data_IF_370572397576
#
_entry.id   IF_370572397576
#
_cell.length_a   1.000
_cell.length_b   1.000
_cell.length_c   1.000
_cell.angle_alpha   90.00
_cell.angle_beta   90.00
_cell.angle_gamma   90.00
#
_symmetry.space_group_name_H-M   'P 1'
#
loop_
_entity.id
_entity.type
_entity.pdbx_description
1 polymer ?
#
# COMPACT_ATOMS: atom_id res chain seq x y z
N UNK A 1 -52.28 -65.64 9.63
CA UNK A 1 -52.32 -64.55 9.21
C UNK A 1 -51.07 -63.75 9.14
N UNK A 2 -50.17 -63.93 8.14
CA UNK A 2 -48.98 -63.30 7.90
C UNK A 2 -48.90 -61.69 7.64
N UNK A 3 -48.19 -61.37 9.13
CA UNK A 3 -47.79 -59.67 8.75
C UNK A 3 -46.90 -59.14 8.17
N UNK A 4 -46.61 -58.82 7.10
CA UNK A 4 -45.40 -58.64 6.20
C UNK A 4 -44.90 -57.10 6.63
N UNK A 5 -44.13 -56.87 7.27
CA UNK A 5 -43.43 -55.39 7.58
C UNK A 5 -42.96 -54.75 6.86
N UNK A 6 -43.25 -54.04 6.07
CA UNK A 6 -42.99 -53.09 4.88
C UNK A 6 -41.70 -51.75 5.53
N UNK A 7 -40.22 -52.41 5.41
CA UNK A 7 -39.44 -51.20 6.71
C UNK A 7 -38.63 -50.85 5.78
N UNK A 8 -39.53 -49.28 5.46
CA UNK A 8 -39.24 -48.06 4.51
C UNK A 8 -37.79 -47.36 5.34
N UNK A 9 -37.10 -47.61 4.19
CA UNK A 9 -35.77 -47.09 4.18
C UNK A 9 -35.59 -45.64 4.07
N UNK A 10 -36.10 -44.41 5.06
CA UNK A 10 -35.86 -43.25 4.57
C UNK A 10 -33.87 -42.84 4.19
N UNK A 11 -33.58 -43.19 2.93
CA UNK A 11 -32.46 -42.73 2.83
C UNK A 11 -32.82 -40.93 2.82
N UNK A 12 -32.02 -40.31 4.04
CA UNK A 12 -31.84 -39.07 3.82
C UNK A 12 -30.46 -38.44 3.25
N UNK A 13 -30.59 -37.97 2.48
CA UNK A 13 -29.73 -37.51 0.88
C UNK A 13 -29.18 -36.63 2.37
N UNK A 14 -27.80 -36.65 2.71
CA UNK A 14 -27.19 -35.02 3.51
C UNK A 14 -26.81 -34.18 2.29
N UNK A 15 -27.62 -33.30 1.50
CA UNK A 15 -26.62 -32.52 0.73
C UNK A 15 -25.99 -31.77 1.68
N UNK A 16 -24.30 -32.27 1.52
CA UNK A 16 -23.03 -31.64 2.02
C UNK A 16 -23.65 -29.83 1.51
N UNK A 17 -23.70 -29.00 2.69
CA UNK A 17 -23.59 -27.56 2.49
C UNK A 17 -22.34 -26.93 1.68
N UNK A 18 -21.93 -26.98 0.93
CA UNK A 18 -20.89 -26.07 0.08
C UNK A 18 -21.53 -24.47 0.18
N UNK A 19 -20.61 -23.95 1.07
CA UNK A 19 -20.82 -22.62 1.60
C UNK A 19 -20.57 -21.84 -0.06
N UNK A 20 -21.14 -21.03 -0.39
CA UNK A 20 -20.82 -20.27 -1.65
C UNK A 20 -20.14 -19.27 -1.15
N UNK A 21 -19.14 -18.78 -1.92
CA UNK A 21 -18.10 -18.17 -1.98
C UNK A 21 -18.43 -16.77 -1.93
N UNK A 22 -18.14 -16.29 -1.23
CA UNK A 22 -18.42 -14.68 -0.71
C UNK A 22 -18.16 -13.93 -2.42
N UNK A 23 -19.75 -13.40 -2.65
CA UNK A 23 -19.13 -12.31 -3.72
C UNK A 23 -18.72 -10.90 -3.55
N UNK A 24 -18.12 -10.51 -3.51
CA UNK A 24 -17.35 -9.15 -3.75
C UNK A 24 -17.85 -8.46 -4.75
N UNK A 25 -18.49 -6.73 -4.54
CA UNK A 25 -18.66 -6.05 -5.25
C UNK A 25 -17.64 -6.14 -6.66
N UNK A 26 -18.37 -6.43 -7.84
CA UNK A 26 -16.89 -5.44 -8.80
C UNK A 26 -16.44 -4.38 -8.45
N UNK A 27 -15.58 -4.03 -8.36
CA UNK A 27 -14.55 -2.79 -8.29
C UNK A 27 -14.26 -2.13 -9.62
N UNK A 28 -14.53 -1.16 -10.05
CA UNK A 28 -13.90 -0.73 -11.10
C UNK A 28 -13.17 0.00 -11.09
N UNK A 29 -11.77 -0.55 -11.42
CA UNK A 29 -10.69 0.17 -11.74
C UNK A 29 -9.81 1.14 -12.45
N UNK A 30 -9.59 2.16 -12.37
CA UNK A 30 -9.64 2.91 -13.53
C UNK A 30 -8.31 2.46 -14.52
N UNK A 31 -7.82 3.13 -15.94
CA UNK A 31 -6.65 2.46 -16.46
C UNK A 31 -5.56 3.25 -16.40
N UNK A 32 -4.56 2.61 -15.95
CA UNK A 32 -3.37 2.82 -15.42
C UNK A 32 -2.71 4.60 -16.40
N UNK A 33 -2.47 5.90 -16.20
CA UNK A 33 -2.07 6.93 -16.74
C UNK A 33 -1.39 7.56 -15.60
N UNK A 34 -0.49 7.96 -16.26
CA UNK A 34 0.26 8.35 -15.07
C UNK A 34 0.87 10.28 -15.59
N UNK A 35 0.81 11.12 -14.54
CA UNK A 35 1.51 12.39 -15.06
C UNK A 35 2.81 12.56 -14.16
N UNK A 36 3.50 13.14 -14.59
CA UNK A 36 4.71 13.72 -13.52
C UNK A 36 4.66 14.75 -12.86
N UNK A 37 5.19 14.71 -11.30
CA UNK A 37 5.24 15.77 -10.63
C UNK A 37 6.94 16.18 -11.02
N UNK A 38 6.85 17.57 -10.59
CA UNK A 38 8.36 17.83 -10.94
C UNK A 38 8.15 19.14 -10.09
N UNK A 39 8.70 18.65 -8.76
CA UNK A 39 9.38 19.76 -7.70
C UNK A 39 10.43 20.81 -7.66
N UNK A 40 10.92 21.75 -6.45
CA UNK A 40 12.29 21.99 -6.98
C UNK A 40 13.40 21.12 -6.47
N UNK A 41 13.72 20.00 -5.83
CA UNK A 41 14.45 19.00 -5.38
C UNK A 41 14.31 17.46 -6.03
N UNK A 42 13.42 17.29 -6.44
CA UNK A 42 13.10 15.53 -7.16
C UNK A 42 11.82 15.75 -8.16
N UNK A 43 11.16 14.75 -8.96
CA UNK A 43 10.55 14.32 -9.46
C UNK A 43 10.47 12.73 -9.70
N UNK A 44 8.70 13.16 -9.81
CA UNK A 44 8.00 11.61 -9.69
C UNK A 44 6.70 11.28 -10.35
N UNK A 45 6.42 10.49 -11.04
CA UNK A 45 5.10 9.77 -11.53
C UNK A 45 4.10 9.80 -10.67
N UNK A 46 2.43 10.12 -10.52
CA UNK A 46 1.43 9.60 -9.91
C UNK A 46 0.49 9.34 -11.10
N UNK A 47 -0.57 8.84 -10.45
CA UNK A 47 -1.57 8.25 -11.24
C UNK A 47 -2.49 9.29 -11.55
N UNK A 48 -3.08 9.52 -12.84
CA UNK A 48 -4.26 10.71 -13.15
C UNK A 48 -5.54 11.04 -12.45
N UNK A 49 -5.70 9.39 -12.20
CA UNK A 49 -6.96 9.62 -10.99
C UNK A 49 -6.67 9.88 -9.52
N UNK A 50 -5.59 10.30 -8.76
CA UNK A 50 -4.94 10.91 -7.48
C UNK A 50 -4.70 12.23 -7.65
N UNK A 51 -5.01 13.32 -6.99
CA UNK A 51 -4.09 14.72 -7.05
C UNK A 51 -2.93 14.72 -5.62
N UNK A 52 -2.09 15.89 -6.60
CA UNK A 52 -1.22 16.32 -5.65
C UNK A 52 -1.48 17.25 -4.71
N UNK A 53 -1.18 17.21 -3.59
CA UNK A 53 -1.87 18.56 -2.39
C UNK A 53 -0.66 18.91 -1.46
N UNK A 54 -0.41 19.96 -1.97
CA UNK A 54 0.98 20.54 -1.68
C UNK A 54 0.72 21.45 -0.15
N UNK A 55 1.18 21.18 0.97
CA UNK A 55 0.73 21.94 1.96
C UNK A 55 1.59 23.07 2.37
N UNK A 56 1.37 24.04 2.97
CA UNK A 56 1.91 24.81 3.18
C UNK A 56 3.31 25.51 3.43
N UNK A 57 4.23 24.21 3.61
CA UNK A 57 5.31 24.07 3.84
C UNK A 57 5.75 22.69 2.85
N UNK A 58 6.77 23.45 1.89
CA UNK A 58 6.84 22.59 0.50
C UNK A 58 7.81 21.05 1.02
N UNK A 59 7.67 21.36 2.06
CA UNK A 59 8.28 19.79 2.54
C UNK A 59 7.61 18.59 2.55
N UNK A 60 6.16 19.02 2.59
CA UNK A 60 4.85 17.83 3.09
C UNK A 60 4.08 18.20 1.71
N UNK A 61 4.61 16.82 0.75
CA UNK A 61 3.30 16.57 -0.27
C UNK A 61 2.94 15.33 -0.31
N UNK A 62 1.48 15.79 -0.51
CA UNK A 62 0.29 14.49 -0.41
C UNK A 62 -0.04 13.96 -1.61
N UNK A 63 -0.14 12.91 -1.57
CA UNK A 63 -1.24 12.42 -3.24
C UNK A 63 -2.26 11.25 -3.17
N UNK A 64 -3.15 12.06 -3.18
CA UNK A 64 -4.57 12.18 -2.71
C UNK A 64 -5.39 11.18 -3.47
N UNK A 65 -5.80 9.88 -3.37
CA UNK A 65 -6.31 8.65 -3.89
C UNK A 65 -7.61 9.08 -3.82
N UNK A 66 -8.24 9.84 -4.50
CA UNK A 66 -9.87 10.20 -3.25
C UNK A 66 -11.22 9.22 -4.15
N UNK A 67 -10.58 8.62 -5.10
CA UNK A 67 -12.08 7.90 -5.68
C UNK A 67 -11.58 6.32 -4.52
N UNK A 68 -10.41 6.20 -3.76
CA UNK A 68 -10.23 4.85 -3.02
C UNK A 68 -10.16 5.04 -1.37
N UNK A 69 -10.35 6.58 -1.18
CA UNK A 69 -10.20 7.15 0.65
C UNK A 69 -8.99 7.04 0.98
N UNK A 70 -8.22 6.81 -0.27
CA UNK A 70 -6.79 6.43 0.40
C UNK A 70 -5.32 7.77 0.27
N UNK A 71 -4.71 8.36 1.23
CA UNK A 71 -3.63 9.39 0.74
C UNK A 71 -2.01 8.59 1.12
N UNK A 72 -1.10 9.02 0.35
CA UNK A 72 0.26 9.09 0.34
C UNK A 72 0.83 9.77 1.13
N UNK A 73 1.27 10.48 2.29
CA UNK A 73 1.73 11.56 2.66
C UNK A 73 3.04 11.30 2.58
N UNK A 74 4.01 12.68 1.92
CA UNK A 74 5.14 12.57 1.57
C UNK A 74 6.10 13.31 2.59
N UNK A 75 7.16 13.52 3.25
CA UNK A 75 8.43 14.08 3.57
C UNK A 75 9.37 14.16 2.92
N UNK A 76 9.74 15.27 2.77
CA UNK A 76 11.23 15.91 1.93
C UNK A 76 12.31 16.59 3.59
N UNK A 77 13.17 16.04 3.40
CA UNK A 77 14.42 17.04 4.35
C UNK A 77 15.93 16.45 3.45
N UNK A 78 16.03 17.81 3.83
CA UNK A 78 17.90 18.07 3.16
C UNK A 78 18.73 17.27 4.56
N UNK A 79 19.73 16.71 4.50
CA UNK A 79 20.27 16.10 5.08
C UNK A 79 21.77 16.93 5.61
N UNK A 80 21.66 16.69 7.01
CA UNK A 80 22.97 17.64 7.33
C UNK A 80 23.62 16.63 8.41
N UNK A 81 24.68 15.52 7.81
CA UNK A 81 25.24 14.67 8.33
C UNK A 81 24.41 13.42 9.31
N UNK A 82 23.03 13.44 9.01
CA UNK A 82 22.02 12.90 10.25
C UNK A 82 21.10 11.55 9.44
N UNK A 83 21.90 11.35 7.89
CA UNK A 83 20.95 10.07 7.26
C UNK A 83 20.75 8.92 8.35
N UNK A 84 21.72 8.22 9.08
CA UNK A 84 21.45 7.63 10.02
C UNK A 84 20.14 7.55 11.04
N UNK A 85 20.40 8.80 11.42
CA UNK A 85 18.83 9.18 12.32
C UNK A 85 17.33 8.75 11.75
N UNK A 86 17.65 9.44 10.38
CA UNK A 86 16.46 9.48 9.38
C UNK A 86 16.16 8.00 9.00
N UNK A 87 17.12 7.10 8.81
CA UNK A 87 16.70 5.66 8.87
C UNK A 87 16.30 4.96 9.76
N UNK A 88 16.96 5.46 11.05
CA UNK A 88 16.47 4.85 12.00
C UNK A 88 15.45 5.07 12.90
N UNK A 89 14.79 6.22 12.68
CA UNK A 89 13.29 7.09 12.49
C UNK A 89 12.12 6.55 11.43
N UNK A 90 12.54 5.94 10.41
CA UNK A 90 11.85 5.78 9.36
C UNK A 90 11.77 4.06 9.61
N UNK A 91 12.45 3.07 9.99
CA UNK A 91 12.46 2.24 10.75
C UNK A 91 11.46 1.70 11.78
N UNK A 92 11.86 2.87 12.98
CA UNK A 92 10.85 2.70 13.89
C UNK A 92 9.51 3.13 13.81
N UNK A 93 9.02 4.10 12.59
CA UNK A 93 7.60 4.14 12.21
C UNK A 93 7.36 3.18 11.45
N UNK A 94 8.01 2.70 10.52
CA UNK A 94 7.72 1.22 10.06
C UNK A 94 7.34 0.27 11.05
N UNK A 95 7.80 -0.20 12.10
CA UNK A 95 7.54 -1.11 13.15
C UNK A 95 6.41 -0.71 13.92
N UNK A 96 6.00 0.46 14.61
CA UNK A 96 4.85 1.00 15.56
C UNK A 96 4.05 0.49 14.54
N UNK A 97 3.45 0.10 13.26
CA UNK A 97 2.34 -0.40 13.37
C UNK A 97 2.15 -2.15 13.32
N UNK A 98 3.57 -2.50 13.85
CA UNK A 98 3.84 -3.80 13.54
C UNK A 98 2.49 -4.83 14.73
N UNK A 99 1.72 -4.16 15.89
CA UNK A 99 1.25 -4.90 16.63
C UNK A 99 -0.19 -5.36 15.53
N UNK A 100 -0.70 -4.86 14.40
CA UNK A 100 -2.10 -4.85 13.78
C UNK A 100 -1.63 -5.73 12.14
N UNK A 101 -0.10 -5.32 12.11
CA UNK A 101 0.17 -6.36 10.82
C UNK A 101 0.55 -7.74 11.22
N UNK A 102 -0.09 -8.58 10.03
CA UNK A 102 0.36 -9.92 9.90
C UNK A 102 1.58 -10.45 9.29
N UNK A 103 2.53 -9.62 8.34
CA UNK A 103 3.30 -9.40 7.51
C UNK A 103 3.94 -8.15 7.70
N UNK A 104 5.21 -7.61 7.58
CA UNK A 104 6.03 -6.97 7.51
C UNK A 104 6.89 -7.72 6.36
N UNK A 105 7.44 -7.02 4.83
CA UNK A 105 7.89 -7.19 4.28
C UNK A 105 9.27 -6.28 3.88
N UNK A 106 10.29 -6.33 3.78
CA UNK A 106 11.30 -5.25 3.67
C UNK A 106 11.85 -5.66 2.44
N UNK A 107 11.87 -4.68 1.57
CA UNK A 107 12.86 -4.73 -0.10
C UNK A 107 13.58 -3.45 -0.09
N UNK A 108 14.54 -4.15 -0.25
CA UNK A 108 15.63 -2.75 -0.52
C UNK A 108 15.32 -2.43 -1.96
N UNK A 109 15.59 -0.96 -1.95
CA UNK A 109 15.53 -0.35 -3.48
C UNK A 109 16.84 0.31 -3.76
N UNK A 110 17.25 -0.14 -4.93
CA UNK A 110 18.35 0.23 -5.99
C UNK A 110 18.43 0.70 -6.85
N UNK A 111 18.61 2.10 -7.49
CA UNK A 111 18.48 2.87 -8.82
C UNK A 111 20.15 3.67 -8.57
N UNK A 112 21.10 2.65 -8.82
CA UNK A 112 22.31 3.21 -8.88
C UNK A 112 22.58 4.24 -10.06
N UNK A 113 21.81 4.45 -11.57
CA UNK A 113 21.81 5.29 -12.54
C UNK A 113 21.82 6.74 -11.90
N UNK A 114 20.48 6.22 -11.51
CA UNK A 114 19.91 8.14 -10.25
C UNK A 114 19.99 8.05 -9.25
N UNK A 115 20.98 7.80 -8.76
CA UNK A 115 21.41 8.05 -7.25
C UNK A 115 20.47 7.91 -6.41
N UNK A 116 19.69 7.32 -6.25
CA UNK A 116 18.07 6.70 -5.39
C UNK A 116 18.59 5.25 -4.68
N UNK A 117 18.63 5.20 -3.69
CA UNK A 117 18.85 4.01 -2.50
C UNK A 117 17.37 4.46 -1.56
N UNK A 118 16.83 3.12 -1.03
CA UNK A 118 15.98 3.29 0.10
C UNK A 118 15.06 1.97 0.63
N UNK A 119 14.67 2.12 1.14
CA UNK A 119 13.64 0.92 1.53
C UNK A 119 12.11 0.85 1.50
N UNK A 120 11.62 -0.18 1.27
CA UNK A 120 9.89 -0.06 1.13
C UNK A 120 10.06 -1.28 2.45
N UNK A 121 8.32 -0.56 2.82
CA UNK A 121 8.17 -1.57 4.01
C UNK A 121 6.80 -1.96 3.33
N UNK A 122 6.19 -3.12 3.34
CA UNK A 122 5.17 -3.50 2.47
C UNK A 122 4.69 -4.26 3.56
N UNK A 123 3.04 -4.25 4.22
CA UNK A 123 2.07 -4.77 5.32
C UNK A 123 1.42 -5.75 4.75
N UNK A 124 0.80 -6.60 5.06
CA UNK A 124 -0.19 -7.81 4.96
C UNK A 124 -1.27 -7.59 6.39
N UNK A 125 -2.06 -8.45 6.00
CA UNK A 125 -3.04 -8.16 6.99
C UNK A 125 -4.09 -6.86 7.78
N UNK A 126 -4.29 -6.58 9.01
CA UNK A 126 -5.41 -5.47 9.02
C UNK A 126 -4.62 -5.03 9.73
N UNK A 127 -4.42 -3.76 9.27
CA UNK A 127 -3.33 -2.53 9.21
C UNK A 127 -3.83 -1.03 9.10
N UNK A 128 -3.30 0.21 9.46
CA UNK A 128 -3.91 1.41 9.10
C UNK A 128 -3.08 1.59 7.88
N UNK A 129 -1.55 0.66 8.00
CA UNK A 129 -1.04 1.68 6.40
C UNK A 129 -0.79 0.60 5.78
N UNK A 130 -0.55 0.61 4.47
CA UNK A 130 -0.06 -0.48 3.57
C UNK A 130 0.83 -0.27 3.06
N UNK A 131 1.72 0.58 3.35
CA UNK A 131 2.68 0.67 2.67
C UNK A 131 3.66 2.10 3.42
N UNK A 132 4.82 2.31 3.56
CA UNK A 132 5.62 3.04 3.71
C UNK A 132 7.18 2.90 2.82
N UNK A 133 7.63 3.95 2.68
CA UNK A 133 9.18 3.50 2.44
C UNK A 133 10.03 4.97 2.39
N UNK A 134 11.63 5.14 2.31
CA UNK A 134 12.08 6.19 2.26
C UNK A 134 13.24 5.79 1.15
N UNK A 135 13.47 7.15 0.54
CA UNK A 135 14.27 7.38 -0.55
C UNK A 135 15.28 7.87 -0.42
N UNK A 136 16.91 8.60 -0.57
CA UNK A 136 17.65 8.91 -0.21
C UNK A 136 19.15 8.94 -1.31
N UNK A 137 19.64 9.86 -1.83
CA UNK A 137 21.15 9.93 -2.23
C UNK A 137 22.19 9.61 -1.44
N UNK A 138 21.63 9.26 -0.04
CA UNK A 138 22.94 9.04 1.32
C UNK A 138 24.13 9.95 1.37
N UNK A 139 23.74 11.44 0.74
CA UNK A 139 24.02 12.46 0.59
C UNK A 139 23.53 13.86 1.27
N UNK A 140 22.99 14.28 0.53
CA UNK A 140 21.74 15.56 0.52
C UNK A 140 20.47 15.35 0.99
N UNK A 141 20.00 13.94 0.25
CA UNK A 141 18.76 14.49 0.50
C UNK A 141 17.66 13.04 0.87
N UNK A 142 16.56 13.28 1.59
CA UNK A 142 15.85 12.26 2.32
C UNK A 142 14.24 12.06 2.04
N UNK A 143 13.71 11.68 1.35
CA UNK A 143 12.15 11.08 0.76
C UNK A 143 12.00 10.19 1.96
N UNK A 144 10.45 10.69 2.64
CA UNK A 144 9.91 9.05 3.01
C UNK A 144 8.41 9.10 2.63
N UNK A 145 7.76 8.40 2.13
CA UNK A 145 6.04 8.26 2.20
C UNK A 145 5.55 7.40 3.11
N UNK A 146 3.96 7.38 3.06
CA UNK A 146 3.67 6.91 4.06
C UNK A 146 2.40 6.77 3.49
N UNK A 147 1.58 5.02 3.01
CA UNK A 147 0.19 5.31 2.90
C UNK A 147 -0.67 4.86 3.28
N UNK A 148 -1.56 5.39 3.53
CA UNK A 148 -2.72 5.21 4.44
C UNK A 148 -4.36 5.39 3.57
N UNK A 149 -5.16 4.26 4.35
CA UNK A 149 -6.29 4.41 4.07
C UNK A 149 -7.22 4.97 4.82
N UNK A 150 -8.57 5.59 4.68
CA UNK A 150 -9.27 6.20 5.66
C UNK A 150 -10.35 5.27 6.90
N UNK A 151 -10.42 3.78 6.15
CA UNK A 151 -10.47 3.06 6.52
C UNK A 151 -9.23 1.47 7.28
N UNK A 152 -9.85 0.82 7.85
CA UNK A 152 -8.90 -0.69 7.96
C UNK A 152 -8.80 -1.58 6.93
N UNK A 153 -7.77 -1.60 6.69
CA UNK A 153 -7.71 -2.75 5.64
C UNK A 153 -8.40 -4.01 5.92
N UNK A 154 -9.24 -4.42 5.22
CA UNK A 154 -9.96 -5.66 5.11
C UNK A 154 -10.57 -6.30 3.83
N UNK A 155 -10.63 -7.92 3.45
CA UNK A 155 -10.81 -8.85 2.34
C UNK A 155 -11.10 -7.88 1.66
N UNK A 156 -12.52 -6.70 1.44
CA UNK A 156 -13.12 -6.11 0.25
C UNK A 156 -12.26 -4.88 0.08
N UNK A 157 -11.19 -4.68 0.62
CA UNK A 157 -10.48 -3.62 0.25
C UNK A 157 -8.95 -3.67 -0.38
N UNK A 158 -8.83 -5.62 0.21
CA UNK A 158 -7.85 -5.84 -0.61
C UNK A 158 -7.22 -5.60 -2.07
N UNK A 159 -8.16 -5.77 -3.31
CA UNK A 159 -8.14 -5.45 -4.51
C UNK A 159 -7.70 -4.16 -4.68
N UNK A 160 -8.32 -3.00 -4.06
CA UNK A 160 -7.93 -1.69 -3.97
C UNK A 160 -6.56 -1.37 -3.67
N UNK A 161 -6.35 -2.37 -2.88
CA UNK A 161 -4.75 -1.94 -1.63
C UNK A 161 -3.79 -2.16 -2.31
N UNK A 162 -3.69 -3.42 -3.46
CA UNK A 162 -2.81 -4.23 -4.46
C UNK A 162 -2.75 -3.18 -5.70
N UNK A 163 -4.00 -2.85 -6.18
CA UNK A 163 -3.95 -1.32 -7.29
C UNK A 163 -2.96 -0.65 -6.51
N UNK A 164 -2.95 0.23 -5.62
CA UNK A 164 -2.78 1.32 -5.39
C UNK A 164 -1.02 1.49 -4.95
N UNK A 165 -1.26 -0.14 -4.38
CA UNK A 165 0.39 -0.09 -4.01
C UNK A 165 1.41 -0.25 -5.61
N UNK A 166 0.55 -0.76 -6.31
CA UNK A 166 1.09 -0.58 -7.86
C UNK A 166 2.14 1.02 -8.18
N UNK A 167 0.89 1.30 -7.94
CA UNK A 167 1.14 2.97 -8.25
C UNK A 167 2.09 3.73 -7.37
N UNK A 168 2.56 3.65 -5.93
CA UNK A 168 3.43 3.52 -5.57
C UNK A 168 5.04 3.17 -5.37
N UNK A 169 4.33 1.92 -5.98
CA UNK A 169 5.80 1.37 -7.08
C UNK A 169 6.58 1.54 -8.11
N UNK A 170 5.37 2.42 -8.90
CA UNK A 170 5.72 3.41 -10.08
C UNK A 170 6.07 4.76 -9.96
N UNK A 171 5.45 5.32 -8.42
CA UNK A 171 6.00 6.53 -8.23
C UNK A 171 7.87 6.34 -7.69
N UNK A 172 7.84 4.83 -7.34
CA UNK A 172 9.26 4.45 -6.33
C UNK A 172 10.37 4.61 -7.79
N UNK A 173 9.87 4.19 -8.93
CA UNK A 173 10.34 3.61 -9.97
C UNK A 173 10.56 4.59 -10.99
N UNK A 174 10.14 6.19 -10.86
CA UNK A 174 9.94 7.04 -11.63
C UNK A 174 10.97 8.02 -10.74
N UNK A 175 10.83 7.93 -9.46
CA UNK A 175 11.30 9.15 -8.90
C UNK A 175 13.00 9.45 -9.17
N UNK A 176 13.30 10.64 -9.45
CA UNK A 176 14.77 11.64 -9.29
C UNK A 176 14.69 12.40 -8.80
N UNK A 177 16.21 12.94 -8.05
CA UNK A 177 16.60 13.88 -7.44
C UNK A 177 16.79 15.13 -8.78
N UNK A 178 17.21 15.95 -8.09
CA UNK A 178 17.18 17.64 -9.06
C UNK A 178 18.55 17.97 -8.73
#
# INVERSE_FOLDING_TARGET
MRYSILMLFLFACSTDYTPKPRAYFKIDLPKKEYLSYTGNSFLFEYPTYSKIEIQKNIRFIDVNFHRFSGKLHTTFVKLDNDLLEHIEQSRSLAYKHNNQADVISEQIYIDEKNNVYGMLYDYEGVTATSMQFYLTDSIENFFRGSFYFNTEINDSIIPVNNFVKTDIRNLIESFRWK
#
